data_IF_069782605160
#
_entry.id   IF_069782605160
#
_cell.length_a   1.000
_cell.length_b   1.000
_cell.length_c   1.000
_cell.angle_alpha   90.00
_cell.angle_beta   90.00
_cell.angle_gamma   90.00
#
_symmetry.space_group_name_H-M   'P 1'
#
loop_
_entity.id
_entity.type
_entity.pdbx_description
1 polymer ?
#
# COMPACT_ATOMS: atom_id res chain seq x y z
N UNK A 1 37.08 14.94 -10.91
CA UNK A 1 36.22 16.13 -10.71
C UNK A 1 36.19 17.16 -9.15
N UNK A 2 36.74 18.12 -9.38
CA UNK A 2 36.82 18.93 -8.11
C UNK A 2 35.65 20.25 -8.56
N UNK A 3 34.18 19.36 -7.43
CA UNK A 3 33.19 20.56 -7.52
C UNK A 3 33.72 21.50 -6.24
N UNK A 4 33.02 23.03 -6.35
CA UNK A 4 33.61 23.67 -4.99
C UNK A 4 33.12 23.28 -3.78
N UNK A 5 33.38 24.11 -2.71
CA UNK A 5 33.21 23.71 -1.29
C UNK A 5 31.39 23.98 -1.10
N UNK A 6 31.55 25.23 -1.81
CA UNK A 6 30.37 25.62 -1.64
C UNK A 6 28.82 24.97 -2.74
N UNK A 7 28.97 24.49 -3.58
CA UNK A 7 28.49 23.24 -4.16
C UNK A 7 27.95 22.13 -3.21
N UNK A 8 28.86 21.75 -3.06
CA UNK A 8 29.29 20.28 -1.51
C UNK A 8 27.75 21.33 -0.29
N UNK A 9 27.95 22.11 0.23
CA UNK A 9 27.79 22.79 1.23
C UNK A 9 26.19 22.98 1.34
N UNK A 10 25.81 23.43 -0.29
CA UNK A 10 24.81 23.92 -0.60
C UNK A 10 23.60 22.38 -0.54
N UNK A 11 24.08 21.53 -1.71
CA UNK A 11 23.64 20.49 -1.68
C UNK A 11 23.48 19.73 -0.39
N UNK A 12 24.18 20.06 0.65
CA UNK A 12 24.21 19.20 2.17
C UNK A 12 22.50 20.35 2.88
N UNK A 13 22.60 21.11 3.00
CA UNK A 13 21.55 21.99 3.14
C UNK A 13 20.15 21.56 2.45
N UNK A 14 20.21 21.28 1.13
CA UNK A 14 19.14 20.94 0.43
C UNK A 14 18.86 19.69 1.18
N UNK A 15 19.79 18.68 1.28
CA UNK A 15 19.17 17.24 2.02
C UNK A 15 19.54 16.78 3.52
N UNK A 16 19.80 17.76 4.23
CA UNK A 16 19.35 17.78 5.58
C UNK A 16 18.04 18.60 5.31
N UNK A 17 17.52 19.65 4.55
CA UNK A 17 16.05 20.03 4.16
C UNK A 17 14.98 18.87 3.56
N UNK A 18 15.67 17.98 3.76
CA UNK A 18 14.87 16.12 3.17
C UNK A 18 14.56 16.33 1.75
N UNK A 19 15.07 16.78 0.92
CA UNK A 19 14.95 17.22 -0.70
C UNK A 19 15.42 15.65 -1.02
N UNK A 20 14.88 15.20 -2.16
CA UNK A 20 15.37 13.97 -2.41
C UNK A 20 16.53 14.58 -3.63
N UNK A 21 17.35 13.30 -3.20
CA UNK A 21 18.54 13.40 -3.88
C UNK A 21 18.27 13.66 -5.38
N UNK A 22 17.54 13.51 -6.49
CA UNK A 22 17.08 13.30 -7.88
C UNK A 22 17.07 15.64 -7.63
N UNK A 23 16.22 15.80 -6.55
CA UNK A 23 16.03 16.88 -6.71
C UNK A 23 16.91 18.39 -6.46
N UNK A 24 17.93 17.47 -5.56
CA UNK A 24 19.22 17.90 -5.61
C UNK A 24 20.12 18.28 -6.79
N UNK A 25 20.09 17.23 -7.07
CA UNK A 25 20.34 16.87 -8.69
C UNK A 25 20.40 17.85 -9.68
N UNK A 26 19.12 18.00 -9.95
CA UNK A 26 17.85 19.29 -10.56
C UNK A 26 18.26 20.63 -10.41
N UNK A 27 18.15 21.20 -9.27
CA UNK A 27 18.47 22.42 -8.59
C UNK A 27 19.84 22.91 -8.37
N UNK A 28 20.45 21.87 -8.28
CA UNK A 28 22.11 21.92 -8.52
C UNK A 28 22.68 22.07 -10.18
N UNK A 29 21.93 21.80 -10.87
CA UNK A 29 22.08 21.17 -12.40
C UNK A 29 23.55 20.34 -12.14
N UNK A 30 23.65 19.32 -11.22
CA UNK A 30 24.63 18.10 -11.69
C UNK A 30 24.34 17.24 -12.74
N UNK A 31 25.97 16.46 -13.03
CA UNK A 31 25.42 15.81 -14.60
C UNK A 31 25.14 14.51 -14.06
N UNK A 32 25.63 14.46 -12.31
CA UNK A 32 24.83 12.64 -12.34
C UNK A 32 24.73 12.96 -10.72
N UNK A 33 23.81 12.32 -10.37
CA UNK A 33 22.84 12.07 -9.33
C UNK A 33 24.21 11.22 -8.22
N UNK A 34 24.59 10.34 -8.94
CA UNK A 34 25.56 9.36 -8.39
C UNK A 34 27.07 10.27 -7.53
N UNK A 35 26.86 11.73 -8.32
CA UNK A 35 27.80 12.70 -7.31
C UNK A 35 27.12 12.43 -5.65
N UNK A 36 25.77 13.09 -6.10
CA UNK A 36 25.12 13.42 -4.54
C UNK A 36 25.03 12.45 -3.43
N UNK A 37 25.02 11.26 -4.15
CA UNK A 37 25.09 9.88 -3.26
C UNK A 37 26.43 9.69 -2.63
N UNK A 38 27.44 10.09 -3.14
CA UNK A 38 28.76 10.25 -2.88
C UNK A 38 28.93 11.10 -1.97
N UNK A 39 28.67 12.05 -2.01
CA UNK A 39 28.77 13.34 -0.61
C UNK A 39 28.19 12.85 0.39
N UNK A 40 27.06 12.10 0.22
CA UNK A 40 26.00 12.00 1.56
C UNK A 40 26.85 10.63 1.74
N UNK A 41 27.45 9.51 1.66
CA UNK A 41 28.03 8.53 1.94
C UNK A 41 29.83 9.29 2.66
N UNK A 42 30.06 9.68 2.18
CA UNK A 42 31.37 10.42 1.95
C UNK A 42 31.22 11.58 3.63
N UNK A 43 30.43 12.19 3.71
CA UNK A 43 29.87 13.34 4.86
C UNK A 43 28.63 12.99 5.95
N UNK A 44 28.65 11.32 5.99
CA UNK A 44 27.60 10.51 7.06
C UNK A 44 26.43 11.60 7.02
N UNK A 45 25.84 11.85 5.70
CA UNK A 45 24.61 13.34 6.24
C UNK A 45 23.39 12.28 6.58
N UNK A 46 23.36 11.01 6.37
CA UNK A 46 22.44 10.26 7.00
C UNK A 46 21.97 10.01 8.11
N UNK A 47 23.39 10.30 8.91
CA UNK A 47 23.53 10.31 10.67
C UNK A 47 23.04 11.31 10.85
N UNK A 48 23.00 12.27 10.65
CA UNK A 48 22.71 13.86 10.61
C UNK A 48 21.03 14.27 10.75
N UNK A 49 20.16 13.50 9.63
CA UNK A 49 19.18 13.23 9.94
C UNK A 49 18.35 12.48 11.15
N UNK A 50 17.63 13.43 12.02
CA UNK A 50 16.64 12.67 13.32
C UNK A 50 16.09 11.59 12.69
N UNK A 51 15.10 11.05 13.47
CA UNK A 51 14.25 9.93 13.26
C UNK A 51 13.11 10.77 13.12
N UNK A 52 11.93 10.46 12.88
CA UNK A 52 10.69 11.62 11.94
C UNK A 52 9.76 10.97 12.17
N UNK A 53 8.43 10.89 12.28
CA UNK A 53 7.62 9.94 12.93
C UNK A 53 6.56 10.61 11.78
N UNK A 54 6.11 9.20 10.86
CA UNK A 54 5.47 8.54 9.81
C UNK A 54 4.80 10.18 9.27
N UNK A 55 3.55 10.64 10.33
CA UNK A 55 2.41 11.80 9.89
C UNK A 55 3.24 13.07 9.67
N UNK A 56 4.33 13.53 10.85
CA UNK A 56 5.28 14.37 10.31
C UNK A 56 6.08 14.50 8.90
N UNK A 57 6.56 13.32 9.09
CA UNK A 57 7.14 13.27 7.35
C UNK A 57 6.94 13.42 6.10
N UNK A 58 5.38 12.89 6.30
CA UNK A 58 4.24 13.42 5.29
C UNK A 58 4.26 14.60 4.65
N UNK A 59 3.73 15.38 6.37
CA UNK A 59 3.80 16.66 6.07
C UNK A 59 4.46 17.47 6.19
N UNK A 60 6.03 16.91 5.95
CA UNK A 60 6.78 17.65 5.59
C UNK A 60 7.33 17.71 4.18
N UNK A 61 6.95 16.44 3.39
CA UNK A 61 7.09 16.31 2.21
C UNK A 61 6.03 17.36 1.35
N UNK A 62 4.84 17.38 1.81
CA UNK A 62 3.81 18.34 1.26
C UNK A 62 4.34 19.72 1.16
N UNK A 63 4.70 20.17 2.36
CA UNK A 63 5.31 21.58 2.81
C UNK A 63 6.30 21.42 1.30
N UNK A 64 7.16 20.62 1.47
CA UNK A 64 8.21 20.90 0.70
C UNK A 64 7.77 21.30 -0.79
N UNK A 65 6.70 20.21 -1.82
CA UNK A 65 6.01 20.20 -3.20
C UNK A 65 5.39 21.49 -2.66
N UNK A 66 4.87 22.25 -2.25
CA UNK A 66 4.20 23.15 -2.18
C UNK A 66 4.90 24.58 -1.82
N UNK A 67 5.75 24.42 -1.37
CA UNK A 67 6.78 25.49 -1.50
C UNK A 67 7.87 25.64 -2.89
N UNK A 68 7.75 25.06 -3.99
CA UNK A 68 8.38 24.65 -4.70
C UNK A 68 7.65 26.32 -6.02
N UNK A 69 8.92 27.08 -6.25
CA UNK A 69 8.38 27.82 -6.66
C UNK A 69 8.01 27.95 -8.21
N UNK A 70 7.90 27.01 -8.47
CA UNK A 70 7.99 26.63 -10.46
C UNK A 70 6.59 25.70 -10.14
N UNK A 71 5.97 25.87 -11.22
CA UNK A 71 4.97 24.80 -11.49
C UNK A 71 4.92 23.57 -11.56
N UNK A 72 4.15 22.71 -10.42
CA UNK A 72 4.47 21.67 -10.17
C UNK A 72 3.95 20.59 -10.99
N UNK A 73 4.35 19.85 -11.38
CA UNK A 73 4.82 18.82 -13.08
C UNK A 73 3.56 17.68 -12.71
N UNK A 74 3.33 16.67 -13.09
CA UNK A 74 1.89 15.97 -13.56
C UNK A 74 2.37 14.79 -12.28
N UNK A 75 3.69 14.62 -12.53
CA UNK A 75 4.29 13.60 -11.62
C UNK A 75 4.43 14.01 -10.06
N UNK A 76 4.47 15.70 -9.73
CA UNK A 76 4.17 15.75 -8.41
C UNK A 76 2.84 15.85 -7.94
N UNK A 77 2.19 16.47 -9.01
CA UNK A 77 0.66 16.34 -8.45
C UNK A 77 0.38 14.88 -7.98
N UNK A 78 0.49 14.22 -8.71
CA UNK A 78 0.05 12.62 -8.20
C UNK A 78 0.38 11.81 -7.32
N UNK A 79 1.99 13.02 -6.67
CA UNK A 79 2.49 12.41 -5.39
C UNK A 79 1.82 13.12 -4.17
N UNK A 80 1.33 14.52 -4.19
CA UNK A 80 0.97 15.13 -3.38
C UNK A 80 -0.48 14.58 -3.05
N UNK A 81 -1.36 13.77 -4.43
CA UNK A 81 -2.69 13.31 -3.34
C UNK A 81 -2.52 12.34 -3.06
N UNK A 82 -1.55 11.42 -4.23
CA UNK A 82 -1.26 10.25 -2.46
C UNK A 82 -1.02 10.42 -0.96
N UNK A 83 0.17 11.47 -1.44
CA UNK A 83 0.71 11.89 0.15
C UNK A 83 -0.64 12.56 1.15
N UNK A 84 -1.80 13.66 0.66
CA UNK A 84 -2.94 13.87 1.15
C UNK A 84 -3.79 12.25 1.92
N UNK A 85 -3.73 11.38 0.74
CA UNK A 85 -4.53 10.30 1.40
C UNK A 85 -3.63 9.84 1.94
N UNK A 86 -2.61 9.30 2.12
CA UNK A 86 -1.53 8.56 3.04
C UNK A 86 -1.74 9.53 4.55
N UNK A 87 -1.77 10.89 4.47
CA UNK A 87 -1.63 11.77 6.23
C UNK A 87 -3.09 11.24 6.29
N UNK A 88 -4.41 11.84 5.72
CA UNK A 88 -5.59 11.19 6.47
C UNK A 88 -5.22 9.80 6.82
N UNK A 89 -5.42 8.57 6.39
CA UNK A 89 -4.88 7.22 6.95
C UNK A 89 -4.46 7.00 8.07
N UNK A 90 -3.23 7.95 8.28
CA UNK A 90 -2.27 8.23 9.66
C UNK A 90 -2.92 8.87 10.83
N UNK A 91 -3.69 9.89 10.48
CA UNK A 91 -4.06 10.64 11.31
C UNK A 91 -5.08 10.17 12.06
N UNK A 92 -6.16 8.73 10.67
CA UNK A 92 -7.00 7.85 11.77
C UNK A 92 -6.32 7.06 12.55
N UNK A 93 -5.41 6.41 12.22
CA UNK A 93 -5.09 5.87 13.11
C UNK A 93 -4.44 6.24 14.21
N UNK A 94 -3.68 7.30 14.11
CA UNK A 94 -3.09 7.96 15.61
C UNK A 94 -4.52 8.76 16.33
N UNK A 95 -5.85 8.55 15.75
CA UNK A 95 -6.96 8.76 16.77
C UNK A 95 -7.23 7.66 17.58
N UNK A 96 -6.94 6.31 16.95
CA UNK A 96 -8.11 5.31 17.13
C UNK A 96 -7.66 4.78 18.24
N UNK A 97 -8.28 4.97 19.68
CA UNK A 97 -7.54 4.29 21.43
C UNK A 97 -6.66 3.10 20.82
N UNK A 98 -5.74 2.52 21.60
CA UNK A 98 -5.38 1.64 21.53
C UNK A 98 -6.90 0.74 22.21
N UNK A 99 -6.74 -0.37 21.58
CA UNK A 99 -8.04 -1.62 22.44
C UNK A 99 -7.61 -1.46 23.66
N UNK A 100 -8.31 -1.24 24.92
CA UNK A 100 -8.34 -1.44 25.89
C UNK A 100 -8.32 -2.65 26.15
N UNK A 101 -7.54 -3.16 27.00
CA UNK A 101 -7.87 -5.05 27.59
C UNK A 101 -9.02 -4.89 28.12
N UNK A 102 -9.90 -6.00 27.53
CA UNK A 102 -11.69 -6.05 28.04
C UNK A 102 -10.68 -6.15 29.40
N UNK A 103 -11.77 -6.11 30.70
CA UNK A 103 -11.48 -5.96 32.43
C UNK A 103 -12.16 -4.92 33.04
N UNK A 104 -12.66 -5.48 33.20
CA UNK A 104 -13.66 -4.56 34.46
C UNK A 104 -14.73 -3.43 34.07
N UNK A 105 -15.71 -3.20 35.36
CA UNK A 105 -17.04 -3.02 35.35
C UNK A 105 -17.25 -2.17 36.30
N UNK A 106 -17.29 -0.61 36.32
CA UNK A 106 -18.02 -0.20 37.25
C UNK A 106 -18.27 1.29 36.20
N UNK A 107 -20.16 1.61 36.14
CA UNK A 107 -20.73 1.88 36.62
C UNK A 107 -20.33 3.55 37.00
N UNK A 108 -20.63 4.60 35.70
CA UNK A 108 -22.40 4.96 36.10
C UNK A 108 -22.61 6.39 34.36
N UNK A 109 -23.59 7.06 34.32
CA UNK A 109 -23.99 7.26 32.76
C UNK A 109 -23.75 8.35 32.35
N UNK A 110 -23.58 8.57 31.19
CA UNK A 110 -24.21 9.88 30.34
C UNK A 110 -24.29 9.94 28.76
N UNK A 111 -25.27 9.79 27.99
CA UNK A 111 -25.98 10.23 27.17
C UNK A 111 -26.05 9.77 25.97
N UNK A 112 -26.25 8.56 25.70
CA UNK A 112 -26.88 8.11 23.94
C UNK A 112 -27.77 9.05 23.60
N UNK A 113 -27.34 9.89 23.10
CA UNK A 113 -28.16 10.53 21.54
C UNK A 113 -29.19 9.51 20.87
N UNK A 114 -30.19 9.06 21.17
CA UNK A 114 -31.17 8.38 20.60
C UNK A 114 -30.91 8.59 19.32
N UNK A 115 -31.09 8.20 17.75
CA UNK A 115 -32.12 8.75 16.85
C UNK A 115 -32.98 7.94 16.24
N UNK A 116 -34.24 8.16 16.92
CA UNK A 116 -35.96 7.38 16.37
C UNK A 116 -35.89 6.53 15.18
N UNK A 117 -36.20 5.25 15.85
CA UNK A 117 -37.04 3.93 15.15
C UNK A 117 -37.93 3.64 15.24
N UNK A 118 -39.23 4.33 15.22
CA UNK A 118 -40.01 3.53 16.15
C UNK A 118 -40.80 2.77 16.21
N UNK A 119 -41.02 2.13 17.43
CA UNK A 119 -41.31 0.89 17.30
C UNK A 119 -43.04 1.31 16.71
N UNK A 120 -43.61 0.12 16.30
CA UNK A 120 -45.16 -0.46 16.31
C UNK A 120 -44.73 -2.36 17.01
N UNK A 121 -45.40 -2.15 18.04
CA UNK A 121 -45.85 -3.76 18.69
C UNK A 121 -46.74 -3.82 17.70
N UNK A 122 -46.39 -5.74 17.34
CA UNK A 122 -47.71 -5.91 16.98
C UNK A 122 -47.52 -7.68 17.27
N UNK A 123 -48.07 -8.27 17.66
CA UNK A 123 -47.86 -9.44 18.81
C UNK A 123 -48.33 -10.77 17.13
N UNK A 124 -47.60 -11.41 17.38
CA UNK A 124 -47.50 -12.81 16.29
C UNK A 124 -46.95 -13.96 16.29
N UNK A 125 -46.93 -15.33 17.23
CA UNK A 125 -47.07 -16.27 17.18
C UNK A 125 -46.74 -17.69 16.25
N UNK A 126 -45.90 -17.25 15.35
CA UNK A 126 -46.02 -18.44 14.46
C UNK A 126 -44.06 -19.16 14.59
N UNK A 127 -43.95 -20.40 15.01
CA UNK A 127 -42.52 -21.39 14.79
C UNK A 127 -42.66 -21.61 13.43
N UNK A 128 -41.09 -21.10 13.42
CA UNK A 128 -40.13 -20.77 12.02
C UNK A 128 -39.06 -21.44 12.32
N UNK A 129 -38.16 -22.23 12.37
CA UNK A 129 -37.13 -22.72 12.32
C UNK A 129 -36.21 -21.50 11.51
N UNK A 130 -35.40 -21.02 12.36
CA UNK A 130 -33.98 -20.19 12.27
C UNK A 130 -33.39 -20.59 11.02
N UNK A 131 -33.91 -20.36 9.59
CA UNK A 131 -32.75 -20.07 8.42
C UNK A 131 -31.54 -19.72 8.71
N UNK A 132 -30.68 -20.84 8.87
CA UNK A 132 -29.44 -20.29 9.00
C UNK A 132 -29.00 -19.16 8.27
N UNK A 133 -28.26 -18.21 8.13
CA UNK A 133 -27.74 -17.49 7.00
C UNK A 133 -26.67 -17.98 6.16
N UNK A 134 -26.90 -18.40 5.19
CA UNK A 134 -25.89 -18.89 4.30
C UNK A 134 -24.79 -17.58 4.19
N UNK A 135 -23.79 -18.36 4.62
CA UNK A 135 -22.34 -17.91 4.39
C UNK A 135 -21.89 -17.07 2.79
N UNK A 136 -21.59 -15.97 3.04
CA UNK A 136 -21.43 -15.13 1.81
C UNK A 136 -20.23 -15.91 1.38
N UNK A 137 -20.37 -15.99 -0.04
CA UNK A 137 -19.12 -17.36 -0.67
C UNK A 137 -19.05 -18.36 -0.36
N UNK A 138 -20.16 -19.00 0.06
CA UNK A 138 -20.08 -20.75 -0.20
C UNK A 138 -19.51 -21.15 -1.32
N UNK A 139 -18.04 -21.92 -1.10
CA UNK A 139 -17.24 -22.56 -2.27
C UNK A 139 -17.77 -24.11 -1.91
N UNK A 140 -18.13 -24.48 -1.17
CA UNK A 140 -18.14 -25.78 -0.73
C UNK A 140 -18.78 -26.74 -1.90
N UNK A 141 -19.98 -26.13 -2.56
CA UNK A 141 -20.09 -26.67 -3.75
C UNK A 141 -18.98 -26.59 -5.06
N UNK A 142 -18.11 -26.42 -4.81
CA UNK A 142 -17.44 -25.88 -6.50
C UNK A 142 -16.43 -27.78 -6.28
N UNK A 143 -16.24 -28.65 -7.39
CA UNK A 143 -15.85 -29.76 -7.35
C UNK A 143 -14.84 -29.32 -8.32
N UNK A 144 -13.80 -30.06 -8.32
CA UNK A 144 -12.57 -30.62 -8.92
C UNK A 144 -12.87 -30.72 -10.50
N UNK A 145 -13.82 -31.08 -10.99
CA UNK A 145 -14.23 -30.93 -12.13
C UNK A 145 -15.86 -29.99 -12.21
N UNK A 146 -15.93 -28.81 -11.74
CA UNK A 146 -16.55 -27.77 -12.38
C UNK A 146 -14.68 -26.76 -12.67
N UNK A 147 -13.98 -26.75 -11.68
CA UNK A 147 -12.68 -25.88 -12.24
C UNK A 147 -12.05 -26.74 -13.56
N UNK A 148 -12.11 -28.08 -13.90
CA UNK A 148 -11.19 -28.15 -14.99
C UNK A 148 -12.31 -28.26 -16.53
N UNK A 149 -13.92 -28.11 -16.35
CA UNK A 149 -14.61 -27.91 -17.10
C UNK A 149 -14.91 -25.97 -17.27
N UNK A 150 -15.29 -25.41 -16.36
CA UNK A 150 -15.28 -24.29 -16.54
C UNK A 150 -14.18 -23.03 -16.78
N UNK A 151 -13.35 -23.08 -15.99
CA UNK A 151 -11.67 -22.81 -15.96
C UNK A 151 -11.01 -23.08 -17.12
N UNK A 152 -10.54 -24.18 -17.89
CA UNK A 152 -9.98 -24.81 -18.73
C UNK A 152 -10.69 -24.52 -20.15
N UNK A 153 -12.20 -24.58 -20.42
CA UNK A 153 -12.63 -23.96 -21.51
C UNK A 153 -12.34 -22.73 -21.90
N UNK A 154 -12.28 -21.67 -20.87
CA UNK A 154 -12.40 -20.58 -21.05
C UNK A 154 -10.53 -19.71 -21.32
N UNK A 155 -9.89 -21.26 -21.26
CA UNK A 155 -8.06 -20.48 -21.12
C UNK A 155 -7.47 -20.65 -23.08
N UNK A 156 -7.04 -20.26 -23.29
CA UNK A 156 -6.45 -19.75 -24.86
C UNK A 156 -5.68 -21.10 -25.19
N UNK A 157 -5.79 -21.54 -25.83
CA UNK A 157 -4.84 -22.93 -26.83
C UNK A 157 -3.86 -23.24 -25.74
N UNK A 158 -2.87 -22.04 -26.36
CA UNK A 158 -1.54 -22.17 -25.70
C UNK A 158 -1.12 -22.58 -24.09
N UNK A 159 -2.58 -22.00 -23.26
CA UNK A 159 -2.44 -22.28 -22.32
C UNK A 159 -3.06 -23.72 -21.55
N UNK A 160 -3.46 -24.03 -22.59
CA UNK A 160 -4.37 -25.36 -22.42
C UNK A 160 -3.35 -26.17 -23.12
N UNK A 161 -2.41 -26.56 -23.16
CA UNK A 161 -0.98 -27.21 -24.07
C UNK A 161 -0.12 -27.00 -22.78
N UNK A 162 0.05 -26.30 -21.94
CA UNK A 162 0.78 -25.47 -20.80
C UNK A 162 0.83 -26.58 -19.92
N UNK A 163 -0.74 -26.50 -19.64
CA UNK A 163 -1.43 -27.16 -18.64
C UNK A 163 -1.58 -28.89 -18.82
N UNK A 164 -1.41 -29.06 -20.33
CA UNK A 164 -1.06 -30.44 -20.71
C UNK A 164 -0.05 -31.14 -19.99
N UNK A 165 1.34 -30.14 -20.57
CA UNK A 165 2.37 -30.36 -20.55
C UNK A 165 3.09 -30.10 -18.71
N UNK A 166 1.93 -29.75 -18.06
CA UNK A 166 2.53 -29.55 -16.32
C UNK A 166 1.82 -31.16 -15.76
N UNK A 167 0.76 -31.41 -16.38
CA UNK A 167 0.39 -32.74 -16.04
C UNK A 167 0.86 -33.97 -16.47
N UNK A 168 1.63 -33.95 -17.54
CA UNK A 168 2.54 -35.18 -18.03
C UNK A 168 3.68 -35.62 -17.41
N UNK A 169 4.14 -36.55 -16.44
CA UNK A 169 5.39 -36.76 -16.17
C UNK A 169 6.34 -36.60 -16.51
N UNK A 170 6.78 -36.94 -17.49
CA UNK A 170 7.31 -36.76 -19.01
C UNK A 170 8.13 -35.11 -19.26
N UNK A 171 7.10 -33.93 -19.47
CA UNK A 171 6.94 -32.82 -19.61
C UNK A 171 7.04 -31.98 -18.57
N UNK A 172 6.29 -32.13 -17.46
CA UNK A 172 6.00 -31.03 -16.73
C UNK A 172 7.68 -30.67 -15.12
N UNK A 173 8.88 -31.52 -15.90
CA UNK A 173 10.03 -30.80 -15.55
C UNK A 173 10.90 -30.05 -16.10
N UNK A 174 10.37 -30.48 -17.50
CA UNK A 174 11.09 -29.01 -18.86
C UNK A 174 11.34 -27.70 -17.82
N UNK A 175 12.57 -27.30 -18.27
CA UNK A 175 12.81 -25.81 -17.81
C UNK A 175 11.85 -24.91 -17.61
N UNK A 176 11.48 -24.74 -19.37
CA UNK A 176 10.19 -24.28 -20.04
C UNK A 176 9.20 -24.22 -19.40
N UNK A 177 8.88 -25.45 -18.44
CA UNK A 177 7.67 -24.88 -17.85
C UNK A 177 7.43 -25.01 -16.35
N UNK A 178 9.00 -25.25 -16.19
CA UNK A 178 9.11 -24.99 -14.66
C UNK A 178 9.35 -23.42 -14.26
N UNK A 179 9.46 -22.56 -15.26
CA UNK A 179 10.17 -21.50 -15.29
C UNK A 179 8.55 -19.95 -15.46
N UNK A 180 8.02 -21.01 -16.42
CA UNK A 180 6.52 -20.34 -17.01
C UNK A 180 5.75 -20.23 -15.08
N UNK A 181 5.24 -21.74 -14.61
CA UNK A 181 5.03 -21.55 -12.97
C UNK A 181 5.68 -20.36 -12.80
N UNK A 182 6.72 -20.58 -12.11
CA UNK A 182 7.32 -19.40 -11.47
C UNK A 182 6.99 -18.16 -11.54
N UNK A 183 6.95 -17.30 -12.68
CA UNK A 183 6.87 -16.01 -13.14
C UNK A 183 4.97 -16.36 -12.87
N UNK A 184 4.42 -16.84 -12.69
CA UNK A 184 3.26 -16.75 -12.58
C UNK A 184 2.45 -16.70 -13.95
N UNK A 185 2.59 -17.83 -14.57
CA UNK A 185 1.78 -18.18 -15.84
C UNK A 185 0.81 -18.93 -15.45
N UNK A 186 -0.26 -19.01 -15.78
CA UNK A 186 -1.60 -19.82 -15.32
C UNK A 186 -1.51 -20.83 -16.54
N UNK A 187 -0.69 -21.56 -16.15
CA UNK A 187 -0.71 -23.14 -16.82
C UNK A 187 -1.57 -24.25 -15.76
#
# INVERSE_FOLDING_TARGET
MYYSTEVKEAAKRLFLRRCKAKEIQAQLNLPNIRIVYYWIRQGGWEDMLSDEEPLTAVGRRITLLLDKASSLTKDELNELDRLTTVRERLLKQAVKPAPTPAGESTGEPQERRQGARGERSGRGDSGGKKREKKAKNDISGLTEVDFLDKFISKMYRYQQELFAAKQNPLTCRIRNILKSRQVGLTC
#
